data_IF_354904743589
#
_entry.id   IF_354904743589
#
_cell.length_a   1.000
_cell.length_b   1.000
_cell.length_c   1.000
_cell.angle_alpha   90.00
_cell.angle_beta   90.00
_cell.angle_gamma   90.00
#
_symmetry.space_group_name_H-M   'P 1'
#
loop_
_entity.id
_entity.type
_entity.pdbx_description
1 polymer ?
#
# COMPACT_ATOMS: atom_id res chain seq x y z
N UNK A 1 -0.48 -20.77 53.82
CA UNK A 1 -0.22 -21.18 52.51
C UNK A 1 -1.01 -21.29 51.12
N UNK A 2 -2.23 -20.82 51.58
CA UNK A 2 -3.26 -20.12 50.39
C UNK A 2 -2.56 -18.98 49.76
N UNK A 3 -3.00 -17.72 50.53
CA UNK A 3 -2.78 -16.52 50.29
C UNK A 3 -1.47 -16.14 49.04
N UNK A 4 -0.14 -17.24 49.47
CA UNK A 4 1.32 -17.05 48.66
C UNK A 4 0.67 -17.77 47.50
N UNK A 5 -0.17 -19.16 47.13
CA UNK A 5 -0.31 -19.22 45.80
C UNK A 5 -1.29 -18.60 44.96
N UNK A 6 -2.27 -17.81 45.23
CA UNK A 6 -3.26 -17.18 45.01
C UNK A 6 -1.80 -15.93 44.29
N UNK A 7 -1.65 -15.42 45.11
CA UNK A 7 -0.35 -14.30 44.35
C UNK A 7 0.35 -14.48 43.55
N UNK A 8 0.67 -16.15 43.58
CA UNK A 8 1.32 -16.67 42.03
C UNK A 8 0.20 -17.32 41.00
N UNK A 9 -0.78 -17.14 41.25
CA UNK A 9 -1.68 -17.04 40.28
C UNK A 9 -2.06 -15.81 38.94
N UNK A 10 -1.65 -14.85 40.32
CA UNK A 10 -1.83 -13.54 39.76
C UNK A 10 -0.86 -13.06 39.08
N UNK A 11 0.35 -13.36 39.72
CA UNK A 11 1.63 -13.17 38.65
C UNK A 11 1.80 -13.64 37.61
N UNK A 12 1.41 -14.87 37.24
CA UNK A 12 1.54 -15.58 35.98
C UNK A 12 0.38 -15.05 35.18
N UNK A 13 -0.82 -14.67 35.46
CA UNK A 13 -1.83 -14.12 34.77
C UNK A 13 -0.94 -12.01 34.40
N UNK A 14 -0.45 -11.53 35.31
CA UNK A 14 -0.05 -10.71 34.65
C UNK A 14 1.04 -10.56 34.01
N UNK A 15 2.22 -11.90 34.26
CA UNK A 15 2.85 -11.95 33.03
C UNK A 15 2.63 -11.96 32.07
N UNK A 16 1.39 -13.32 31.58
CA UNK A 16 1.02 -13.36 30.38
C UNK A 16 0.14 -12.14 29.81
N UNK A 17 -0.60 -11.09 30.50
CA UNK A 17 -1.04 -10.31 29.66
C UNK A 17 -0.07 -9.59 29.91
N UNK A 18 1.25 -8.64 30.08
CA UNK A 18 2.27 -8.24 29.53
C UNK A 18 2.83 -9.04 28.09
N UNK A 19 2.99 -10.00 28.50
CA UNK A 19 3.98 -10.53 26.73
C UNK A 19 2.59 -10.71 25.87
N UNK A 20 0.86 -10.94 25.92
CA UNK A 20 0.52 -10.44 24.99
C UNK A 20 0.40 -8.70 24.58
N UNK A 21 0.54 -8.79 25.51
CA UNK A 21 0.69 -6.54 24.99
C UNK A 21 1.93 -6.17 24.19
N UNK A 22 2.86 -7.16 24.86
CA UNK A 22 4.47 -7.12 23.94
C UNK A 22 3.93 -7.19 22.48
N UNK A 23 3.70 -8.48 22.52
CA UNK A 23 3.48 -9.29 20.97
C UNK A 23 2.31 -8.48 20.56
N UNK A 24 1.88 -7.76 20.95
CA UNK A 24 0.18 -7.28 20.39
C UNK A 24 1.00 -5.52 19.80
N UNK A 25 1.54 -4.88 20.47
CA UNK A 25 2.29 -3.77 20.58
C UNK A 25 2.56 -3.50 18.83
N UNK A 26 1.45 -2.27 17.98
CA UNK A 26 1.81 -1.97 17.11
C UNK A 26 2.77 -1.83 16.40
N UNK A 27 4.15 -2.02 15.58
CA UNK A 27 5.27 -2.07 15.10
C UNK A 27 4.91 -0.44 14.57
N UNK A 28 5.76 0.23 15.44
CA UNK A 28 5.80 1.84 14.83
C UNK A 28 6.23 2.17 13.61
N UNK A 29 5.78 1.80 12.97
CA UNK A 29 5.48 2.76 11.40
C UNK A 29 6.86 3.56 11.11
N UNK A 30 8.22 3.18 11.10
CA UNK A 30 9.06 4.53 11.23
C UNK A 30 8.84 5.55 10.03
N UNK A 31 7.99 5.21 9.09
CA UNK A 31 7.48 6.10 8.38
C UNK A 31 6.27 5.92 8.01
N UNK A 32 5.27 6.86 7.60
CA UNK A 32 3.97 6.43 6.72
C UNK A 32 4.25 6.49 5.62
N UNK A 33 5.06 7.83 4.69
CA UNK A 33 5.45 7.17 3.39
C UNK A 33 7.21 6.80 3.20
N UNK A 34 7.53 6.15 3.02
CA UNK A 34 8.99 6.21 2.62
C UNK A 34 9.66 7.32 1.55
N UNK A 35 10.46 7.33 2.13
CA UNK A 35 11.26 8.97 1.40
C UNK A 35 11.23 8.73 0.18
N UNK A 36 11.87 7.12 -0.39
CA UNK A 36 12.05 7.18 -1.85
C UNK A 36 10.52 7.43 -2.37
N UNK A 37 9.41 7.27 -1.98
CA UNK A 37 8.15 7.33 -2.70
C UNK A 37 7.77 9.11 -2.72
N UNK A 38 8.33 9.80 -1.86
CA UNK A 38 8.31 11.16 -1.99
C UNK A 38 8.36 11.78 -3.28
N UNK A 39 9.07 11.10 -3.69
CA UNK A 39 9.99 11.55 -5.48
C UNK A 39 9.08 10.79 -6.42
N UNK A 40 7.83 10.50 -6.03
CA UNK A 40 7.18 9.65 -7.28
C UNK A 40 6.62 10.41 -8.24
N UNK A 41 6.20 11.82 -8.10
CA UNK A 41 5.39 12.31 -9.15
C UNK A 41 6.60 12.66 -10.29
N UNK A 42 8.08 12.59 -9.89
CA UNK A 42 9.05 13.18 -10.85
C UNK A 42 9.87 11.86 -11.29
N UNK A 43 10.33 10.94 -10.29
CA UNK A 43 11.30 9.63 -10.98
C UNK A 43 10.62 8.09 -10.49
N UNK A 44 9.21 8.41 -10.47
CA UNK A 44 8.01 7.62 -10.27
C UNK A 44 8.00 6.65 -12.17
N UNK A 45 8.43 5.44 -11.94
CA UNK A 45 8.31 4.55 -13.44
C UNK A 45 6.90 4.76 -14.45
N UNK A 46 5.56 5.42 -13.11
CA UNK A 46 4.38 5.58 -14.08
C UNK A 46 4.69 7.04 -14.57
N UNK A 47 5.53 8.02 -13.97
CA UNK A 47 5.59 9.47 -14.29
C UNK A 47 6.21 9.11 -15.78
N UNK A 48 7.55 8.45 -16.25
CA UNK A 48 8.76 8.76 -16.38
C UNK A 48 8.74 7.66 -17.96
N UNK A 49 8.16 6.29 -17.83
CA UNK A 49 7.92 5.28 -18.29
C UNK A 49 6.61 5.20 -19.60
N UNK A 50 5.49 5.72 -18.56
CA UNK A 50 4.16 4.85 -19.11
C UNK A 50 3.91 6.01 -20.40
N UNK A 51 4.11 7.38 -20.53
CA UNK A 51 4.19 8.16 -21.67
C UNK A 51 5.03 7.56 -23.06
N UNK A 52 6.08 7.15 -22.86
CA UNK A 52 6.91 6.49 -23.76
C UNK A 52 6.40 5.26 -24.17
N UNK A 53 5.98 4.11 -23.30
CA UNK A 53 5.19 3.03 -23.70
C UNK A 53 3.86 3.11 -23.99
N UNK A 54 3.33 4.15 -23.85
CA UNK A 54 1.36 4.79 -24.76
C UNK A 54 1.99 4.85 -25.97
N UNK A 55 3.38 5.74 -26.70
CA UNK A 55 3.63 5.77 -27.71
C UNK A 55 3.96 4.90 -28.86
N UNK A 56 4.14 3.43 -28.00
CA UNK A 56 4.33 2.07 -28.82
C UNK A 56 3.49 1.12 -28.45
N UNK A 57 2.89 0.69 -29.53
CA UNK A 57 2.15 0.15 -28.83
C UNK A 57 2.03 -1.69 -28.69
N UNK A 58 3.34 -1.84 -28.98
CA UNK A 58 3.95 -3.28 -28.74
C UNK A 58 4.60 -3.18 -27.73
N UNK A 59 5.66 -2.11 -27.48
CA UNK A 59 5.73 -2.29 -26.20
C UNK A 59 5.12 -2.15 -25.07
N UNK A 60 3.91 -1.16 -25.16
CA UNK A 60 2.54 -1.32 -24.64
C UNK A 60 2.46 -2.61 -23.93
N UNK A 61 2.09 -3.27 -24.67
CA UNK A 61 1.77 -4.64 -24.83
C UNK A 61 2.46 -5.66 -24.26
N UNK A 62 3.98 -5.38 -24.53
CA UNK A 62 4.45 -6.34 -23.80
C UNK A 62 5.17 -6.09 -22.52
N UNK A 63 4.40 -4.47 -22.19
CA UNK A 63 4.73 -4.44 -20.38
C UNK A 63 3.70 -4.89 -20.11
N UNK A 64 2.22 -4.25 -20.37
CA UNK A 64 1.07 -4.59 -19.75
C UNK A 64 0.26 -5.92 -19.98
N UNK A 65 0.85 -6.38 -20.78
CA UNK A 65 -0.15 -7.71 -21.72
C UNK A 65 -1.50 -7.89 -21.98
N UNK A 66 -1.63 -6.24 -22.34
CA UNK A 66 -2.98 -5.68 -23.37
C UNK A 66 -3.08 -4.30 -23.89
N UNK A 67 -3.40 -4.67 -24.89
CA UNK A 67 -3.38 -3.07 -25.90
C UNK A 67 -3.72 -1.96 -25.05
N UNK A 68 -3.03 -0.60 -25.46
CA UNK A 68 -4.20 0.52 -25.03
C UNK A 68 -5.28 0.73 -24.75
N UNK A 69 -6.11 0.39 -25.99
CA UNK A 69 -7.34 0.31 -26.19
C UNK A 69 -8.10 -0.49 -24.55
N UNK A 70 -8.00 -1.78 -24.52
CA UNK A 70 -8.45 -2.87 -23.62
C UNK A 70 -8.12 -1.76 -22.15
N UNK A 71 -6.58 -1.47 -22.13
CA UNK A 71 -6.36 -0.58 -20.89
C UNK A 71 -7.63 0.14 -20.31
N UNK A 72 -7.47 0.98 -21.56
CA UNK A 72 -8.30 2.24 -21.33
C UNK A 72 -10.04 2.11 -21.25
N UNK A 73 -10.37 1.10 -21.74
CA UNK A 73 -11.93 0.38 -21.12
C UNK A 73 -11.89 0.19 -19.87
N UNK A 74 -10.72 -1.03 -19.42
CA UNK A 74 -10.64 -1.47 -18.45
C UNK A 74 -11.04 0.08 -17.21
N UNK A 75 -9.94 0.68 -17.48
CA UNK A 75 -9.72 2.02 -16.51
C UNK A 75 -10.60 3.42 -16.51
N UNK A 76 -12.06 3.31 -17.28
CA UNK A 76 -13.11 3.62 -17.56
C UNK A 76 -13.68 3.00 -16.68
N UNK A 77 -14.09 1.99 -17.05
CA UNK A 77 -14.67 1.06 -16.07
C UNK A 77 -14.72 0.83 -15.12
N UNK A 78 -13.25 0.86 -14.08
CA UNK A 78 -12.66 1.09 -12.74
C UNK A 78 -12.79 1.99 -12.55
N UNK A 79 -12.41 3.39 -12.33
CA UNK A 79 -12.03 4.66 -12.92
C UNK A 79 -12.83 4.63 -10.94
N UNK A 80 -14.30 4.92 -11.00
CA UNK A 80 -15.37 5.26 -9.83
C UNK A 80 -14.89 4.67 -8.74
N UNK A 81 -14.22 3.06 -8.67
CA UNK A 81 -14.47 2.57 -7.67
C UNK A 81 -12.51 2.41 -7.20
N UNK A 82 -11.91 2.66 -8.18
CA UNK A 82 -10.60 2.66 -7.99
C UNK A 82 -9.45 4.00 -7.71
N UNK A 83 -10.23 5.28 -7.29
CA UNK A 83 -10.26 6.68 -7.75
C UNK A 83 -10.25 6.88 -6.07
N UNK A 84 -9.18 7.85 -5.26
CA UNK A 84 -9.42 7.80 -3.84
C UNK A 84 -9.05 9.20 -3.93
N UNK A 85 -9.44 9.92 -3.12
CA UNK A 85 -9.77 11.74 -2.71
C UNK A 85 -8.48 12.37 -2.18
N UNK A 86 -7.94 13.01 -2.50
CA UNK A 86 -6.54 13.72 -1.85
C UNK A 86 -7.32 14.01 -0.85
N UNK A 87 -6.39 14.39 0.28
CA UNK A 87 -6.50 14.58 1.82
C UNK A 87 -5.30 15.31 2.14
N UNK A 88 -5.29 16.42 3.24
CA UNK A 88 -4.26 17.65 3.25
C UNK A 88 -3.24 16.72 3.81
N UNK A 89 -3.26 15.66 4.27
CA UNK A 89 -2.15 14.73 4.99
C UNK A 89 -1.41 14.37 3.82
N UNK A 90 -1.91 13.96 2.36
CA UNK A 90 -1.15 13.13 1.03
C UNK A 90 -1.88 13.32 -0.23
N UNK A 91 -1.34 13.48 -1.03
CA UNK A 91 -2.18 13.25 -2.49
C UNK A 91 -2.26 11.98 -2.74
N UNK A 92 -3.56 11.67 -3.56
CA UNK A 92 -4.21 10.38 -3.83
C UNK A 92 -3.12 9.92 -4.86
N UNK A 93 -3.35 8.40 -5.16
CA UNK A 93 -2.31 7.75 -6.48
C UNK A 93 -3.63 7.84 -7.41
N UNK A 94 -3.03 8.83 -8.67
CA UNK A 94 -4.08 8.50 -9.50
C UNK A 94 -4.74 7.29 -10.02
N UNK A 95 -6.05 7.06 -10.53
CA UNK A 95 -6.54 6.10 -10.43
C UNK A 95 -6.13 5.25 -12.16
N UNK A 96 -5.06 5.83 -12.90
CA UNK A 96 -4.72 5.49 -14.20
C UNK A 96 -3.05 4.54 -14.09
N UNK A 97 -2.73 5.46 -13.11
CA UNK A 97 -1.45 5.05 -12.10
C UNK A 97 -1.34 3.83 -11.54
N UNK A 98 -2.50 3.96 -10.58
CA UNK A 98 -2.82 2.66 -9.64
C UNK A 98 -3.33 1.50 -10.72
N UNK A 99 -3.77 1.18 -12.00
CA UNK A 99 -4.15 0.62 -12.62
C UNK A 99 -2.61 0.07 -13.17
N UNK A 100 -2.20 1.01 -13.76
CA UNK A 100 -0.96 0.53 -14.25
C UNK A 100 0.41 -0.29 -13.33
N UNK A 101 0.40 0.44 -11.84
CA UNK A 101 1.14 -0.58 -11.14
C UNK A 101 0.50 -1.93 -10.53
N UNK A 102 -1.01 -1.81 -10.60
CA UNK A 102 -1.40 -3.44 -9.96
C UNK A 102 -1.27 -4.49 -11.78
N UNK A 103 -1.57 -4.06 -12.43
CA UNK A 103 -1.30 -4.82 -13.61
C UNK A 103 0.46 -5.22 -13.93
N UNK A 104 1.35 -4.15 -14.39
CA UNK A 104 2.78 -4.72 -14.62
C UNK A 104 2.92 -5.87 -13.48
#
# INVERSE_FOLDING_TARGET
>A
MVLKKQSKKLLILYLLYRRHKLVIRPHRRKYWVHPILQNRENLGVYKTLYNELRSDPKKFFNFFRMSISTFDELHVTLKEEISRKDTKMRKSIGSEEMLAIAIR
#
